data_IF_155618527751
#
_entry.id   IF_155618527751
#
_cell.length_a   1.000
_cell.length_b   1.000
_cell.length_c   1.000
_cell.angle_alpha   90.00
_cell.angle_beta   90.00
_cell.angle_gamma   90.00
#
_symmetry.space_group_name_H-M   'P 1'
#
loop_
_entity.id
_entity.type
_entity.pdbx_description
1 polymer ?
#
# COMPACT_ATOMS: atom_id res chain seq x y z
N UNK A 1 82.33 -7.09 59.99
CA UNK A 1 81.90 -7.01 58.54
C UNK A 1 80.77 -8.03 58.94
N UNK A 2 79.55 -7.02 58.58
CA UNK A 2 78.05 -7.96 58.62
C UNK A 2 77.86 -7.88 56.96
N UNK A 3 77.40 -8.94 56.40
CA UNK A 3 77.08 -9.14 55.09
C UNK A 3 75.58 -8.82 55.46
N UNK A 4 74.42 -7.45 54.61
CA UNK A 4 73.65 -7.69 54.44
C UNK A 4 72.90 -8.19 53.23
N UNK A 5 72.21 -9.07 53.53
CA UNK A 5 71.59 -9.95 52.18
C UNK A 5 70.05 -9.38 52.05
N UNK A 6 70.12 -8.51 50.87
CA UNK A 6 69.24 -7.63 50.09
C UNK A 6 67.83 -9.06 49.89
N UNK A 7 66.89 -9.38 50.17
CA UNK A 7 65.64 -10.26 49.57
C UNK A 7 65.10 -9.53 48.78
N UNK A 8 64.82 -9.80 47.38
CA UNK A 8 64.03 -8.82 46.45
C UNK A 8 62.73 -10.03 46.36
N UNK A 9 61.62 -9.32 47.03
CA UNK A 9 60.45 -10.29 47.12
C UNK A 9 59.61 -9.35 45.36
N UNK A 10 60.13 -10.03 44.22
CA UNK A 10 59.19 -10.26 43.07
C UNK A 10 58.13 -10.19 43.21
N UNK A 11 56.99 -9.22 42.96
CA UNK A 11 55.45 -9.28 42.99
C UNK A 11 55.30 -9.62 42.09
N UNK A 12 54.80 -10.86 41.39
CA UNK A 12 54.24 -11.27 40.18
C UNK A 12 52.89 -10.76 40.28
N UNK A 13 52.29 -9.63 39.52
CA UNK A 13 51.19 -8.89 39.65
C UNK A 13 50.66 -9.96 37.98
N UNK A 14 49.84 -11.33 38.84
CA UNK A 14 49.13 -11.97 37.46
C UNK A 14 47.89 -11.27 36.91
N UNK A 15 48.26 -10.56 36.03
CA UNK A 15 46.77 -10.02 35.44
C UNK A 15 45.90 -11.39 34.72
N UNK A 16 45.03 -11.87 35.52
CA UNK A 16 44.08 -12.96 35.08
C UNK A 16 42.76 -12.33 34.76
N UNK A 17 42.87 -12.01 33.36
CA UNK A 17 41.32 -11.51 32.81
C UNK A 17 40.51 -11.58 33.70
N UNK A 18 39.40 -10.95 34.10
CA UNK A 18 38.10 -11.02 35.04
C UNK A 18 37.27 -11.88 34.27
N UNK A 19 36.85 -12.96 35.12
CA UNK A 19 36.26 -14.02 34.49
C UNK A 19 35.25 -13.40 33.93
N UNK A 20 34.67 -12.47 34.71
CA UNK A 20 33.33 -11.81 33.97
C UNK A 20 33.81 -11.19 32.40
N UNK A 21 34.56 -10.47 32.11
CA UNK A 21 34.43 -9.93 30.70
C UNK A 21 34.75 -11.45 29.59
N UNK A 22 34.70 -12.28 29.60
CA UNK A 22 34.65 -13.33 28.95
C UNK A 22 33.31 -13.92 28.86
N UNK A 23 32.83 -14.00 29.88
CA UNK A 23 31.23 -14.70 30.16
C UNK A 23 30.46 -13.61 29.26
N UNK A 24 30.63 -11.99 28.84
CA UNK A 24 30.70 -10.97 29.08
C UNK A 24 30.27 -10.91 27.63
N UNK A 25 31.52 -11.52 26.83
CA UNK A 25 31.80 -11.88 25.05
C UNK A 25 30.91 -13.25 24.59
N UNK A 26 30.92 -13.93 25.39
CA UNK A 26 30.22 -14.77 24.91
C UNK A 26 28.59 -15.17 24.85
N UNK A 27 27.94 -14.37 25.38
CA UNK A 27 26.61 -14.33 25.05
C UNK A 27 26.32 -13.60 24.23
N UNK A 28 26.76 -12.29 24.06
CA UNK A 28 26.49 -11.47 23.29
C UNK A 28 26.81 -12.01 21.68
N UNK A 29 27.87 -12.89 21.91
CA UNK A 29 28.32 -13.51 20.48
C UNK A 29 26.95 -15.10 20.13
N UNK A 30 26.46 -15.17 20.83
CA UNK A 30 25.40 -16.23 20.59
C UNK A 30 24.00 -14.93 20.44
N UNK A 31 23.72 -14.28 20.92
CA UNK A 31 23.02 -12.74 20.89
C UNK A 31 22.72 -12.58 19.38
N UNK A 32 23.82 -12.36 19.42
CA UNK A 32 24.32 -11.50 17.08
C UNK A 32 23.89 -12.44 16.82
N UNK A 33 24.29 -14.03 16.29
CA UNK A 33 24.46 -15.16 16.05
C UNK A 33 22.73 -15.40 15.75
N UNK A 34 22.12 -15.48 16.83
CA UNK A 34 20.58 -15.20 17.00
C UNK A 34 19.76 -14.44 16.35
N UNK A 35 20.12 -13.10 16.59
CA UNK A 35 20.04 -11.87 15.73
C UNK A 35 20.05 -12.42 13.96
N UNK A 36 21.27 -12.27 13.56
CA UNK A 36 21.18 -12.62 12.04
C UNK A 36 20.73 -13.93 12.02
N UNK A 37 20.40 -14.87 12.16
CA UNK A 37 19.53 -16.27 12.01
C UNK A 37 18.33 -15.95 12.30
N UNK A 38 17.64 -14.68 12.88
CA UNK A 38 16.23 -14.29 13.17
C UNK A 38 15.93 -13.57 11.77
N UNK A 39 17.14 -12.50 11.16
CA UNK A 39 16.79 -11.64 10.67
C UNK A 39 16.77 -12.43 8.70
N UNK A 40 17.49 -13.38 8.77
CA UNK A 40 17.55 -14.53 7.87
C UNK A 40 16.52 -15.29 7.47
N UNK A 41 15.54 -15.32 8.84
CA UNK A 41 13.91 -15.93 8.91
C UNK A 41 14.31 -17.44 9.18
N UNK A 42 15.74 -17.70 9.80
CA UNK A 42 16.12 -19.19 10.49
C UNK A 42 15.70 -19.03 11.64
N UNK A 43 14.47 -19.58 12.14
CA UNK A 43 13.95 -19.50 13.78
C UNK A 43 14.48 -20.33 14.55
N UNK A 44 14.64 -21.42 13.71
CA UNK A 44 14.93 -22.48 14.35
C UNK A 44 16.47 -22.62 14.99
N UNK A 45 17.43 -21.83 14.01
CA UNK A 45 18.73 -21.77 14.57
C UNK A 45 18.49 -20.65 15.44
N UNK A 46 17.97 -19.21 15.36
CA UNK A 46 17.69 -18.31 16.43
C UNK A 46 17.54 -18.66 17.33
N UNK A 47 16.50 -19.64 17.29
CA UNK A 47 15.74 -20.07 19.17
C UNK A 47 17.06 -21.06 19.82
N UNK A 48 17.99 -21.66 18.77
CA UNK A 48 19.17 -22.44 19.77
C UNK A 48 20.40 -21.37 19.87
N UNK A 49 20.23 -20.18 19.33
CA UNK A 49 21.07 -19.22 19.56
C UNK A 49 20.90 -18.06 20.94
N UNK A 50 19.52 -17.96 20.58
CA UNK A 50 19.10 -16.86 22.07
C UNK A 50 19.16 -17.98 23.00
N UNK A 51 18.63 -19.59 22.93
CA UNK A 51 18.93 -19.97 24.17
C UNK A 51 20.12 -20.35 24.88
N UNK A 52 20.99 -20.08 23.57
CA UNK A 52 22.85 -20.75 24.40
C UNK A 52 22.83 -19.32 25.44
N UNK A 53 22.55 -17.98 24.68
CA UNK A 53 22.64 -16.91 25.22
C UNK A 53 21.87 -16.99 26.51
N UNK A 54 20.93 -17.01 27.23
CA UNK A 54 19.96 -17.21 28.26
C UNK A 54 21.09 -17.80 29.13
N UNK A 55 21.71 -19.04 28.37
CA UNK A 55 21.94 -19.81 29.94
C UNK A 55 22.79 -19.05 30.02
N UNK A 56 23.78 -18.22 29.26
CA UNK A 56 25.41 -17.83 29.44
C UNK A 56 24.68 -16.28 30.31
N UNK A 57 23.83 -15.53 29.98
CA UNK A 57 23.14 -14.38 30.91
C UNK A 57 21.97 -14.10 31.07
N UNK A 58 21.35 -14.94 32.30
CA UNK A 58 20.15 -15.55 32.81
C UNK A 58 19.46 -14.22 33.27
N UNK A 59 20.49 -13.08 33.69
CA UNK A 59 19.97 -11.74 34.04
C UNK A 59 19.88 -10.89 33.30
N UNK A 60 20.17 -11.06 32.14
CA UNK A 60 19.99 -10.22 30.81
C UNK A 60 18.30 -10.60 29.88
N UNK A 61 17.82 -9.36 30.46
CA UNK A 61 16.25 -9.05 29.67
C UNK A 61 15.79 -9.22 28.63
N UNK A 62 17.48 -8.48 27.31
CA UNK A 62 17.00 -8.31 26.08
C UNK A 62 16.69 -9.72 25.56
N UNK A 63 17.69 -11.00 26.13
CA UNK A 63 18.08 -12.07 25.41
C UNK A 63 16.50 -13.15 25.20
N UNK A 64 15.87 -12.89 27.14
CA UNK A 64 15.00 -13.76 26.93
C UNK A 64 13.59 -12.98 26.00
N UNK A 65 13.31 -11.81 25.79
CA UNK A 65 12.71 -11.07 24.79
C UNK A 65 12.76 -11.41 23.35
N UNK A 66 14.43 -11.41 23.11
CA UNK A 66 15.14 -12.08 21.82
C UNK A 66 14.06 -13.44 21.24
N UNK A 67 14.37 -14.29 22.56
CA UNK A 67 13.83 -15.89 22.54
C UNK A 67 12.57 -16.19 22.28
N UNK A 68 11.80 -15.32 22.95
CA UNK A 68 9.88 -15.08 22.99
C UNK A 68 9.71 -14.39 21.63
N UNK A 69 10.62 -13.42 20.95
CA UNK A 69 10.23 -13.20 19.98
C UNK A 69 10.45 -14.45 18.77
N UNK A 70 11.63 -15.21 18.61
CA UNK A 70 11.55 -16.25 18.16
C UNK A 70 10.63 -17.28 17.83
N UNK A 71 10.37 -17.39 18.91
CA UNK A 71 9.41 -18.36 19.38
C UNK A 71 7.70 -17.92 18.44
N UNK A 72 7.71 -16.66 18.91
CA UNK A 72 6.33 -16.22 18.09
C UNK A 72 6.27 -16.34 16.78
N UNK A 73 7.64 -16.09 16.14
CA UNK A 73 7.83 -16.50 14.79
C UNK A 73 7.13 -17.92 14.36
N UNK A 74 7.79 -18.80 14.99
CA UNK A 74 7.49 -20.31 14.57
C UNK A 74 6.16 -20.52 15.50
N UNK A 75 5.14 -19.42 15.73
CA UNK A 75 3.74 -19.85 16.74
C UNK A 75 4.00 -20.88 17.80
N UNK A 76 5.06 -21.21 18.58
CA UNK A 76 5.19 -21.61 19.86
C UNK A 76 5.08 -20.27 21.11
N UNK A 77 3.43 -20.06 20.88
CA UNK A 77 3.49 -19.25 21.83
C UNK A 77 3.06 -19.32 23.11
N UNK A 78 2.77 -20.70 23.83
CA UNK A 78 3.46 -20.67 24.94
C UNK A 78 5.12 -20.49 25.63
N UNK A 79 5.60 -21.03 24.81
CA UNK A 79 7.08 -20.69 24.66
C UNK A 79 7.44 -19.01 25.10
N UNK A 80 6.64 -18.57 23.90
CA UNK A 80 7.21 -17.19 23.67
C UNK A 80 6.69 -16.37 24.91
N UNK A 81 5.43 -16.70 25.21
CA UNK A 81 4.73 -15.94 26.77
C UNK A 81 5.92 -16.15 27.71
N UNK A 82 6.42 -17.64 28.15
CA UNK A 82 6.86 -17.55 29.17
C UNK A 82 8.48 -17.14 28.83
N UNK A 83 9.01 -16.71 27.63
CA UNK A 83 10.27 -15.91 27.30
C UNK A 83 9.87 -14.69 27.99
N UNK A 84 8.71 -13.69 27.17
CA UNK A 84 8.91 -12.47 27.52
C UNK A 84 8.34 -11.99 28.69
N UNK A 85 7.94 -13.09 29.70
CA UNK A 85 7.20 -12.64 31.19
C UNK A 85 8.58 -13.28 31.87
N UNK A 86 10.03 -14.19 31.10
CA UNK A 86 11.00 -13.92 32.02
C UNK A 86 11.32 -13.03 31.95
N UNK A 87 11.44 -12.10 30.70
CA UNK A 87 12.62 -11.19 30.71
C UNK A 87 11.53 -9.80 31.80
N UNK A 88 10.88 -9.75 31.99
CA UNK A 88 9.90 -9.08 32.63
C UNK A 88 9.75 -9.08 34.30
N UNK A 89 9.86 -10.80 34.42
CA UNK A 89 10.67 -11.08 36.09
C UNK A 89 12.47 -10.61 36.47
N UNK A 90 13.42 -10.39 34.85
CA UNK A 90 14.18 -9.94 35.42
C UNK A 90 14.49 -8.56 35.66
N UNK A 91 13.78 -7.25 34.47
CA UNK A 91 13.40 -6.15 34.44
C UNK A 91 11.98 -6.03 34.26
N UNK A 92 11.10 -5.70 35.58
CA UNK A 92 9.78 -5.07 35.10
C UNK A 92 9.62 -3.89 34.87
N UNK A 93 10.80 -3.03 34.15
CA UNK A 93 10.43 -2.09 33.33
C UNK A 93 11.08 -1.88 31.88
N UNK A 94 11.11 -3.45 31.66
CA UNK A 94 11.49 -3.63 30.23
C UNK A 94 10.74 -3.94 29.37
N UNK A 95 9.95 -2.57 28.78
CA UNK A 95 8.95 -2.33 28.22
C UNK A 95 8.90 -3.37 26.55
N UNK A 96 9.52 -3.08 25.94
CA UNK A 96 9.83 -3.59 24.90
C UNK A 96 9.09 -5.28 25.31
N UNK A 97 9.44 -5.67 26.27
CA UNK A 97 8.75 -6.93 26.45
C UNK A 97 7.23 -7.23 26.57
N UNK A 98 6.78 -6.11 27.46
CA UNK A 98 5.35 -5.69 27.38
C UNK A 98 4.87 -5.60 26.53
N UNK A 99 5.64 -4.52 25.31
CA UNK A 99 4.61 -4.46 24.30
C UNK A 99 4.94 -6.24 23.31
N UNK A 100 6.24 -6.71 22.97
CA UNK A 100 5.70 -7.97 22.34
C UNK A 100 4.78 -8.93 23.23
N UNK A 101 5.00 -8.54 24.46
CA UNK A 101 3.68 -9.64 24.83
C UNK A 101 2.20 -9.05 24.71
N UNK A 102 1.94 -8.02 24.73
CA UNK A 102 0.83 -7.17 23.92
C UNK A 102 0.16 -7.95 22.56
N UNK A 103 1.28 -7.94 21.80
CA UNK A 103 1.13 -8.51 20.02
C UNK A 103 0.85 -9.99 20.00
N UNK A 104 1.68 -10.71 20.78
CA UNK A 104 1.59 -12.49 21.61
C UNK A 104 0.27 -12.56 21.60
N UNK A 105 -0.48 -11.65 22.59
CA UNK A 105 -1.59 -12.02 23.05
C UNK A 105 -2.54 -11.60 22.07
N UNK A 106 -2.58 -10.61 21.00
CA UNK A 106 -3.36 -10.18 19.76
C UNK A 106 -3.09 -11.61 19.06
N UNK A 107 -1.84 -12.10 18.70
CA UNK A 107 -2.14 -13.48 17.84
C UNK A 107 -2.49 -14.76 18.23
N UNK A 108 -2.46 -14.53 19.22
CA UNK A 108 -3.31 -15.88 20.35
C UNK A 108 -4.89 -15.14 20.77
N UNK A 109 -5.09 -14.22 20.18
CA UNK A 109 -6.70 -13.91 19.88
C UNK A 109 -7.15 -12.89 21.25
N UNK A 110 -6.37 -13.00 22.35
CA UNK A 110 -6.69 -12.90 23.51
C UNK A 110 -6.72 -11.40 23.61
N UNK A 111 -8.17 -10.83 22.99
CA UNK A 111 -7.73 -9.46 22.98
C UNK A 111 -7.84 -8.17 24.48
N UNK A 112 -8.56 -9.47 25.35
CA UNK A 112 -8.69 -8.71 26.74
C UNK A 112 -7.31 -7.78 27.30
N UNK A 113 -6.46 -9.10 27.35
CA UNK A 113 -4.67 -9.21 27.63
C UNK A 113 -3.77 -8.48 26.98
N UNK A 114 -4.11 -8.26 25.38
CA UNK A 114 -3.57 -7.38 24.48
C UNK A 114 -4.00 -5.72 24.60
N UNK A 115 -5.29 -5.67 25.42
CA UNK A 115 -5.20 -4.53 25.46
C UNK A 115 -5.09 -4.01 26.24
N UNK A 116 -5.29 -4.33 27.62
CA UNK A 116 -4.77 -4.05 28.85
C UNK A 116 -2.71 -3.91 28.93
N UNK A 117 -2.21 -4.87 28.35
CA UNK A 117 -0.79 -4.80 28.56
C UNK A 117 0.01 -3.71 27.56
N UNK A 118 -0.65 -3.34 26.33
CA UNK A 118 -0.55 -2.47 25.06
C UNK A 118 -0.67 -1.10 25.99
N UNK A 119 -1.82 -1.07 26.54
CA UNK A 119 -2.30 0.51 27.36
C UNK A 119 -1.24 0.42 28.61
N UNK A 120 -0.66 -0.52 28.73
CA UNK A 120 0.49 -0.28 30.11
C UNK A 120 1.40 0.48 29.33
N UNK A 121 2.05 -0.22 28.39
CA UNK A 121 3.38 0.22 27.17
C UNK A 121 3.16 1.60 27.08
N UNK A 122 2.05 1.90 26.67
CA UNK A 122 1.99 3.39 26.13
C UNK A 122 1.91 4.53 27.58
N UNK A 123 1.92 4.27 29.28
CA UNK A 123 1.51 4.93 30.06
C UNK A 123 3.03 5.28 30.42
N UNK A 124 3.92 4.20 29.93
CA UNK A 124 5.63 4.75 29.92
C UNK A 124 6.10 5.56 28.95
N UNK A 125 6.41 6.56 29.88
CA UNK A 125 6.76 8.31 29.37
C UNK A 125 7.75 8.20 28.77
N UNK A 126 9.02 6.78 29.26
CA UNK A 126 9.74 6.99 28.84
C UNK A 126 10.26 6.24 27.45
N UNK A 127 9.06 5.06 27.37
CA UNK A 127 9.24 4.35 26.11
C UNK A 127 9.10 4.97 24.44
N UNK A 128 10.40 4.99 23.59
CA UNK A 128 10.45 5.75 22.54
C UNK A 128 9.29 5.64 21.72
N UNK A 129 9.16 4.03 21.45
CA UNK A 129 8.44 3.25 20.20
C UNK A 129 6.88 3.34 20.91
N UNK A 130 6.37 4.25 21.43
CA UNK A 130 4.82 4.60 21.47
C UNK A 130 3.93 4.08 20.41
N UNK A 131 4.18 4.61 19.25
CA UNK A 131 3.44 4.57 17.83
C UNK A 131 3.55 3.19 17.71
N UNK A 132 4.47 2.08 17.68
CA UNK A 132 4.38 0.24 17.91
C UNK A 132 2.62 -0.01 18.97
N UNK A 133 3.08 0.53 19.84
CA UNK A 133 1.71 0.38 20.78
C UNK A 133 0.29 0.84 20.67
N UNK A 134 0.23 2.27 19.92
CA UNK A 134 -0.74 2.60 19.68
C UNK A 134 -0.89 1.78 18.37
N UNK A 135 -0.45 1.02 17.51
CA UNK A 135 -0.47 0.92 16.02
C UNK A 135 -1.03 -0.78 16.60
N UNK A 136 -0.36 -1.28 17.35
CA UNK A 136 -1.18 -2.83 17.92
C UNK A 136 -2.04 -2.98 18.35
N UNK A 137 -2.86 -1.57 19.74
CA UNK A 137 -3.60 -1.65 20.32
C UNK A 137 -5.43 -1.31 18.59
N UNK A 138 -4.59 -0.61 17.58
CA UNK A 138 -5.25 -0.47 16.41
C UNK A 138 -5.82 -1.87 15.75
N UNK A 139 -4.49 -2.81 15.86
CA UNK A 139 -4.76 -4.13 14.80
C UNK A 139 -5.86 -4.56 16.07
N UNK A 140 -5.60 -4.56 17.22
CA UNK A 140 -6.64 -5.28 17.96
C UNK A 140 -8.16 -4.67 18.31
N UNK A 141 -8.45 -3.17 17.90
CA UNK A 141 -9.49 -2.92 17.40
C UNK A 141 -10.53 -3.09 16.19
N UNK A 142 -9.17 -3.37 15.41
CA UNK A 142 -10.02 -3.70 13.72
C UNK A 142 -10.22 -5.15 14.45
N UNK A 143 -9.77 -6.27 14.92
CA UNK A 143 -10.30 -7.33 15.48
C UNK A 143 -11.47 -7.73 15.76
N UNK A 144 -11.81 -6.27 16.83
CA UNK A 144 -13.15 -6.59 17.70
C UNK A 144 -13.98 -6.01 17.06
N UNK A 145 -13.75 -5.40 15.53
CA UNK A 145 -15.00 -4.25 15.44
C UNK A 145 -15.00 -3.27 15.71
N UNK A 146 -14.39 -2.20 16.61
CA UNK A 146 -14.23 -1.33 17.55
C UNK A 146 -13.78 -0.08 16.50
N UNK A 147 -14.11 0.34 15.27
CA UNK A 147 -14.02 0.93 13.91
C UNK A 147 -13.66 2.63 14.73
N UNK A 148 -13.96 3.24 15.89
CA UNK A 148 -13.65 4.46 16.37
C UNK A 148 -12.37 4.50 16.98
N UNK A 149 -12.28 3.31 17.86
CA UNK A 149 -11.02 3.46 18.61
C UNK A 149 -9.78 2.14 17.50
N UNK A 150 -10.06 1.85 16.80
CA UNK A 150 -9.06 2.11 15.71
C UNK A 150 -8.05 2.97 14.75
N UNK A 151 -9.40 3.75 14.26
CA UNK A 151 -8.98 5.24 13.76
C UNK A 151 -7.91 5.87 14.70
N UNK A 152 -8.60 5.90 15.82
CA UNK A 152 -8.12 6.98 16.89
C UNK A 152 -6.56 6.03 17.60
N UNK A 153 -6.58 5.38 17.41
CA UNK A 153 -4.80 4.58 17.33
C UNK A 153 -4.03 5.01 16.21
N UNK A 154 -4.70 4.31 15.02
CA UNK A 154 -3.85 4.70 14.03
C UNK A 154 -3.40 6.30 13.77
N UNK A 155 -4.29 7.29 14.01
CA UNK A 155 -3.63 8.28 14.46
C UNK A 155 -2.65 8.89 15.26
N UNK A 156 -3.16 8.21 16.13
CA UNK A 156 -1.89 8.23 17.30
C UNK A 156 -0.44 7.65 16.90
N UNK A 157 -0.62 6.46 16.51
CA UNK A 157 0.49 5.97 16.27
C UNK A 157 1.46 6.50 14.96
N UNK A 158 0.71 7.29 13.89
CA UNK A 158 0.94 8.41 12.98
C UNK A 158 1.43 10.00 13.74
N UNK A 159 0.95 10.12 14.74
CA UNK A 159 1.33 11.64 15.21
C UNK A 159 2.70 11.23 16.46
N UNK A 160 2.86 10.11 16.89
CA UNK A 160 3.95 9.78 17.92
C UNK A 160 4.89 9.48 16.74
N UNK A 161 4.46 8.67 15.28
CA UNK A 161 6.33 8.94 14.33
C UNK A 161 5.08 9.25 13.15
N UNK A 162 5.66 10.24 12.74
CA UNK A 162 4.93 10.18 11.17
C UNK A 162 5.74 9.60 9.86
N UNK A 163 7.16 8.89 10.10
CA UNK A 163 7.41 8.19 9.65
C UNK A 163 7.31 6.48 9.26
N UNK A 164 5.91 6.27 10.32
CA UNK A 164 5.67 4.94 10.41
C UNK A 164 4.64 4.51 9.23
N UNK A 165 5.39 4.20 8.28
CA UNK A 165 4.55 3.98 6.77
C UNK A 165 3.20 3.04 7.12
N UNK A 166 3.13 1.42 7.64
CA UNK A 166 2.54 1.05 7.88
C UNK A 166 0.94 1.60 8.59
N UNK A 167 0.95 2.25 9.24
CA UNK A 167 -0.05 3.13 9.91
C UNK A 167 -0.28 4.20 9.59
N UNK A 168 0.50 4.62 8.79
CA UNK A 168 0.01 5.82 6.92
C UNK A 168 -0.96 5.37 6.25
N UNK A 169 -0.13 4.50 5.75
CA UNK A 169 -1.11 3.77 4.65
C UNK A 169 -2.40 2.77 5.42
N UNK A 170 -2.60 1.67 6.43
CA UNK A 170 -3.90 1.77 6.94
C UNK A 170 -4.75 3.25 7.35
N UNK A 171 -4.23 3.89 7.63
CA UNK A 171 -5.04 5.71 7.79
C UNK A 171 -5.23 5.72 6.82
N UNK A 172 -4.74 6.24 5.55
CA UNK A 172 -5.02 6.14 4.05
C UNK A 172 -6.20 5.84 3.66
N UNK A 173 -5.81 4.25 3.60
CA UNK A 173 -7.42 3.01 3.19
C UNK A 173 -8.70 2.87 4.17
N UNK A 174 -8.38 3.49 5.36
CA UNK A 174 -9.24 4.03 6.22
C UNK A 174 -10.26 4.71 5.72
N UNK A 175 -9.54 6.03 5.60
CA UNK A 175 -10.44 7.32 4.79
C UNK A 175 -10.74 7.02 3.72
N UNK A 176 -10.43 6.23 2.59
CA UNK A 176 -10.64 6.15 0.97
C UNK A 176 -11.78 5.38 1.69
N UNK A 177 -11.74 4.04 2.33
CA UNK A 177 -12.93 3.24 2.91
C UNK A 177 -14.39 3.90 3.69
N UNK A 178 -13.90 4.94 4.21
CA UNK A 178 -15.53 6.32 4.75
C UNK A 178 -15.87 6.94 3.46
N UNK A 179 -15.04 7.42 2.14
CA UNK A 179 -15.25 8.40 1.61
C UNK A 179 -14.64 9.28 1.49
N UNK A 180 -13.52 9.69 2.81
CA UNK A 180 -13.07 10.94 3.11
C UNK A 180 -11.68 11.00 2.32
N UNK A 181 -11.92 10.92 1.22
CA UNK A 181 -10.58 11.53 0.07
C UNK A 181 -9.58 12.46 0.31
N UNK A 182 -10.68 13.52 0.78
CA UNK A 182 -9.45 15.07 0.98
C UNK A 182 -8.15 14.00 2.61
N UNK A 183 -8.68 13.78 3.67
CA UNK A 183 -8.26 13.27 4.42
C UNK A 183 -7.17 12.16 4.08
N UNK A 184 -7.82 10.99 3.27
CA UNK A 184 -7.00 10.02 2.59
C UNK A 184 -6.36 10.53 1.63
N UNK A 185 -5.85 12.12 0.94
CA UNK A 185 -4.88 12.58 -0.27
C UNK A 185 -3.72 13.34 0.29
N UNK A 186 -4.45 13.58 1.88
CA UNK A 186 -3.17 14.35 2.65
C UNK A 186 -2.23 13.43 3.44
N UNK A 187 -2.61 12.23 3.60
CA UNK A 187 -1.67 11.06 4.19
C UNK A 187 -1.01 10.80 3.36
N UNK A 188 -1.28 10.23 1.76
CA UNK A 188 -0.68 10.01 0.59
C UNK A 188 0.48 10.77 -0.07
N UNK A 189 0.11 12.38 0.28
CA UNK A 189 1.24 13.06 -0.14
C UNK A 189 2.03 13.45 0.80
N UNK A 190 2.08 13.21 2.10
CA UNK A 190 2.63 13.33 3.03
C UNK A 190 3.86 12.16 2.97
N UNK A 191 3.01 11.36 2.72
CA UNK A 191 4.36 9.84 2.61
C UNK A 191 5.20 10.11 0.83
N UNK A 192 4.93 10.51 -0.02
CA UNK A 192 5.10 11.12 -1.21
C UNK A 192 6.39 12.45 -0.74
N UNK A 193 6.05 13.21 -0.40
CA UNK A 193 6.70 14.49 0.05
C UNK A 193 8.49 14.03 1.41
N UNK A 194 8.02 12.61 1.99
CA UNK A 194 8.92 11.73 2.99
C UNK A 194 9.78 11.10 2.30
N UNK A 195 9.50 11.02 0.93
CA UNK A 195 10.68 9.97 -0.22
C UNK A 195 9.86 8.72 0.14
N UNK A 196 9.01 8.29 0.21
CA UNK A 196 8.28 7.26 0.32
C UNK A 196 7.44 6.67 -0.66
N UNK A 197 7.73 7.30 -2.08
CA UNK A 197 6.68 7.62 -3.15
C UNK A 197 6.86 6.29 -3.96
N UNK A 198 6.09 5.20 -4.19
CA UNK A 198 6.61 4.19 -4.89
C UNK A 198 5.27 4.06 -5.65
N UNK A 199 5.33 3.14 -6.43
CA UNK A 199 4.08 2.67 -7.78
C UNK A 199 2.97 2.66 -7.00
N UNK A 200 2.99 1.93 -5.83
CA UNK A 200 1.62 1.88 -4.97
C UNK A 200 1.25 3.17 -4.85
N UNK A 201 1.63 3.77 -4.02
CA UNK A 201 1.01 5.22 -3.34
C UNK A 201 0.96 5.83 -4.38
N UNK A 202 1.10 5.86 -5.66
CA UNK A 202 1.08 6.99 -6.45
C UNK A 202 -0.28 6.77 -7.14
N UNK A 203 -0.36 5.19 -7.29
CA UNK A 203 -1.48 4.43 -7.84
C UNK A 203 -3.02 4.84 -6.70
N UNK A 204 -2.70 4.64 -5.61
CA UNK A 204 -3.75 5.01 -4.81
C UNK A 204 -3.95 6.66 -4.24
N UNK A 205 -2.98 7.21 -4.74
CA UNK A 205 -3.27 8.72 -4.38
C UNK A 205 -3.57 9.31 -6.08
N UNK A 206 -3.49 8.87 -7.05
CA UNK A 206 -3.82 8.62 -8.30
C UNK A 206 -5.33 8.60 -8.24
N UNK A 207 -5.89 7.20 -7.33
CA UNK A 207 -7.09 7.16 -7.33
C UNK A 207 -8.15 7.71 -6.55
N UNK A 208 -7.45 8.40 -5.38
CA UNK A 208 -8.20 9.58 -4.14
C UNK A 208 -8.63 10.58 -5.53
N UNK A 209 -7.04 11.08 -6.19
CA UNK A 209 -7.27 12.40 -7.01
C UNK A 209 -8.92 12.27 -8.05
N UNK A 210 -8.69 11.61 -8.59
CA UNK A 210 -9.86 10.68 -9.47
C UNK A 210 -11.54 10.84 -8.83
N UNK A 211 -11.45 9.90 -7.17
CA UNK A 211 -12.59 10.40 -6.81
C UNK A 211 -13.20 12.11 -6.29
N UNK A 212 -11.98 12.67 -6.00
CA UNK A 212 -12.07 13.85 -5.91
C UNK A 212 -12.59 14.96 -6.67
N UNK A 213 -12.40 14.58 -8.41
CA UNK A 213 -12.93 14.88 -9.34
C UNK A 213 -11.48 15.86 -10.23
N UNK A 214 -10.45 15.83 -9.46
CA UNK A 214 -8.99 16.45 -9.87
C UNK A 214 -8.28 15.19 -10.70
N UNK A 215 -8.31 15.40 -11.97
CA UNK A 215 -8.21 14.47 -12.99
C UNK A 215 -7.07 15.13 -13.66
N UNK A 216 -6.42 16.05 -13.69
CA UNK A 216 -4.99 16.29 -13.80
C UNK A 216 -3.87 15.99 -12.70
N UNK A 217 -4.41 16.21 -11.64
CA UNK A 217 -3.34 15.02 -11.09
C UNK A 217 -3.24 13.99 -10.43
N UNK A 218 -4.56 13.50 -11.11
CA UNK A 218 -4.75 11.89 -11.22
C UNK A 218 -3.68 11.34 -11.71
N UNK A 219 -3.87 12.23 -12.90
CA UNK A 219 -3.44 12.06 -14.46
C UNK A 219 -1.84 12.24 -14.47
N UNK A 220 -1.54 12.91 -13.49
CA UNK A 220 0.32 13.16 -13.56
C UNK A 220 0.67 12.23 -12.68
N UNK A 221 0.02 11.62 -11.06
CA UNK A 221 0.58 10.47 -10.65
C UNK A 221 0.76 9.08 -11.05
N UNK A 222 -0.32 8.78 -12.09
CA UNK A 222 -0.59 7.90 -13.47
C UNK A 222 0.66 7.67 -14.17
N UNK A 223 0.97 8.86 -14.38
CA UNK A 223 2.34 9.06 -15.57
C UNK A 223 3.36 8.75 -14.78
N UNK A 224 4.06 9.41 -13.81
CA UNK A 224 4.70 8.80 -12.95
C UNK A 224 5.32 7.08 -12.50
N UNK A 225 3.85 6.61 -12.45
CA UNK A 225 4.18 5.10 -12.57
C UNK A 225 4.40 4.38 -14.04
N UNK A 226 4.22 4.72 -15.34
CA UNK A 226 3.91 4.59 -16.29
C UNK A 226 5.16 4.83 -17.06
N UNK A 227 5.93 5.83 -16.12
CA UNK A 227 7.61 6.31 -17.12
C UNK A 227 8.95 5.69 -16.28
N UNK A 228 8.42 4.98 -15.40
CA UNK A 228 9.32 4.81 -14.15
C UNK A 228 9.62 3.27 -15.15
N UNK A 229 11.15 3.21 -15.50
CA UNK A 229 11.48 1.50 -15.50
C UNK A 229 11.65 0.74 -14.84
N UNK A 230 11.75 1.12 -13.57
CA UNK A 230 11.79 -0.18 -12.45
C UNK A 230 10.32 -1.01 -12.36
N UNK A 231 9.04 -0.15 -12.41
CA UNK A 231 7.65 -0.41 -12.31
C UNK A 231 6.97 -1.79 -13.03
N UNK A 232 6.96 -3.03 -12.28
CA UNK A 232 6.70 -4.04 -12.79
C UNK A 232 4.95 -3.88 -13.98
N UNK A 233 4.67 -4.56 -14.73
CA UNK A 233 4.15 -5.10 -15.64
C UNK A 233 2.49 -4.83 -15.13
N UNK A 234 2.28 -5.48 -13.68
CA UNK A 234 0.82 -5.55 -12.95
C UNK A 234 1.04 -3.90 -12.68
N UNK A 235 1.81 -3.20 -12.04
CA UNK A 235 1.60 -1.64 -11.28
C UNK A 235 0.90 -0.79 -12.77
N UNK A 236 1.49 -1.13 -13.98
CA UNK A 236 1.50 -0.38 -15.33
C UNK A 236 0.09 -0.58 -15.72
N UNK A 237 -0.63 -2.30 -15.65
CA UNK A 237 -1.46 -2.08 -15.98
C UNK A 237 -2.58 -1.51 -15.37
N UNK A 238 -2.87 -1.32 -13.83
CA UNK A 238 -3.48 -0.57 -12.83
C UNK A 238 -3.81 0.65 -13.53
N UNK A 239 -2.05 1.13 -13.78
CA UNK A 239 -2.06 2.49 -14.13
C UNK A 239 -2.93 2.91 -15.71
N UNK A 240 -2.66 2.09 -16.56
CA UNK A 240 -3.50 2.11 -17.38
C UNK A 240 -5.35 2.26 -17.61
N UNK A 241 -5.46 1.33 -17.01
CA UNK A 241 -7.06 0.81 -15.97
C UNK A 241 -7.71 2.23 -15.73
N UNK A 242 -6.84 2.78 -14.65
CA UNK A 242 -7.30 4.25 -14.28
C UNK A 242 -7.06 5.24 -14.74
N UNK A 243 -6.14 5.66 -15.95
CA UNK A 243 -6.36 6.48 -16.69
C UNK A 243 -7.09 6.16 -17.42
N UNK A 244 -7.41 5.18 -17.58
CA UNK A 244 -9.34 5.04 -18.48
C UNK A 244 -10.38 5.82 -18.15
N UNK A 245 -10.45 5.40 -16.70
CA UNK A 245 -11.67 5.80 -15.78
C UNK A 245 -11.38 7.32 -15.64
N UNK A 246 -10.68 7.91 -15.69
CA UNK A 246 -10.17 9.47 -15.37
C UNK A 246 -10.73 10.24 -16.98
N UNK A 247 -9.47 9.25 -18.16
CA UNK A 247 -9.98 10.22 -19.42
C UNK A 247 -11.54 10.08 -19.47
N UNK A 248 -12.27 8.77 -19.42
CA UNK A 248 -13.44 8.67 -19.58
C UNK A 248 -14.39 9.73 -18.41
N UNK A 249 -13.91 10.05 -17.04
CA UNK A 249 -14.86 10.91 -16.42
C UNK A 249 -14.41 12.20 -17.09
N UNK A 250 -13.31 13.00 -17.17
CA UNK A 250 -13.37 14.39 -17.64
C UNK A 250 -13.82 14.40 -19.03
N UNK A 251 -13.96 13.26 -19.88
CA UNK A 251 -14.84 14.29 -21.28
C UNK A 251 -15.90 13.89 -20.93
N UNK A 252 -17.14 13.30 -19.62
CA UNK A 252 -18.14 13.38 -19.16
C UNK A 252 -18.59 14.67 -19.03
N UNK A 253 -17.62 15.30 -17.96
CA UNK A 253 -17.45 16.41 -17.53
C UNK A 253 -17.79 17.61 -18.22
N UNK A 254 -16.89 17.23 -19.52
CA UNK A 254 -16.93 18.88 -20.33
C UNK A 254 -18.15 18.46 -21.60
N UNK A 255 -18.82 17.56 -21.77
CA UNK A 255 -20.23 17.19 -22.62
C UNK A 255 -21.12 17.36 -21.91
N UNK A 256 -21.39 17.64 -20.70
CA UNK A 256 -22.86 18.31 -19.67
C UNK A 256 -23.16 19.46 -20.15
N UNK A 257 -21.45 20.20 -19.70
CA UNK A 257 -22.22 21.76 -20.12
C UNK A 257 -22.86 22.19 -21.43
N UNK A 258 -22.04 21.69 -22.27
CA UNK A 258 -22.75 21.93 -23.77
C UNK A 258 -24.02 21.38 -24.00
N UNK A 259 -24.21 20.30 -23.73
CA UNK A 259 -25.72 19.71 -23.46
C UNK A 259 -26.64 20.37 -23.06
N UNK A 260 -26.80 21.44 -21.73
CA UNK A 260 -27.28 21.79 -21.01
C UNK A 260 -27.70 23.71 -22.30
N UNK A 261 -26.32 23.91 -22.49
CA UNK A 261 -25.90 25.48 -23.88
C UNK A 261 -27.17 24.88 -24.66
N UNK A 262 -26.92 23.55 -24.95
CA UNK A 262 -27.57 23.10 -26.35
C UNK A 262 -29.46 23.07 -26.27
N UNK A 263 -29.52 23.06 -24.71
CA UNK A 263 -30.99 22.84 -24.48
C UNK A 263 -31.79 23.99 -24.17
N UNK A 264 -30.95 24.77 -23.61
CA UNK A 264 -30.68 26.05 -23.15
C UNK A 264 -31.28 27.38 -24.68
N UNK A 265 -30.82 27.20 -25.35
CA UNK A 265 -30.58 27.54 -26.66
C UNK A 265 -31.78 27.17 -27.95
N UNK A 266 -32.58 26.04 -27.40
CA UNK A 266 -33.53 25.36 -28.23
C UNK A 266 -34.98 25.55 -27.13
N UNK A 267 -34.72 26.48 -26.28
CA UNK A 267 -36.15 27.09 -25.37
C UNK A 267 -36.11 28.40 -25.88
N UNK A 268 -35.41 29.31 -26.33
CA UNK A 268 -35.80 30.79 -26.88
C UNK A 268 -37.06 30.32 -27.79
N UNK A 269 -38.27 30.95 -27.60
CA UNK A 269 -39.24 31.22 -28.01
C UNK A 269 -38.54 32.38 -29.33
N UNK A 270 -39.07 32.01 -30.88
CA UNK A 270 -39.09 32.42 -31.68
C UNK A 270 -40.05 33.24 -31.62
N UNK A 271 -39.69 34.76 -31.65
CA UNK A 271 -40.97 35.91 -31.61
C UNK A 271 -40.91 35.68 -33.31
N UNK A 272 -41.85 35.94 -33.63
CA UNK A 272 -42.59 36.36 -35.16
C UNK A 272 -41.92 37.10 -35.81
N UNK A 273 -41.51 36.94 -37.23
CA UNK A 273 -41.21 37.66 -38.45
C UNK A 273 -41.26 37.06 -39.74
N UNK A 274 -42.58 36.80 -40.37
CA UNK A 274 -43.45 36.82 -41.77
C UNK A 274 -42.40 36.57 -43.02
N UNK A 275 -43.04 35.70 -43.54
CA UNK A 275 -43.82 35.69 -45.12
C UNK A 275 -42.65 35.55 -45.95
N UNK A 276 -43.17 34.46 -46.54
CA UNK A 276 -43.20 34.06 -47.52
C UNK A 276 -42.25 33.11 -48.75
N UNK A 277 -41.19 32.28 -48.91
CA UNK A 277 -41.29 31.91 -50.65
C UNK A 277 -41.84 30.56 -50.54
N UNK A 278 -42.67 29.71 -51.21
CA UNK A 278 -42.91 28.50 -51.83
C UNK A 278 -41.71 28.38 -52.49
N UNK A 279 -40.61 27.04 -51.81
CA UNK A 279 -40.10 26.53 -52.43
C UNK A 279 -40.90 24.76 -52.26
N UNK A 280 -40.81 23.54 -53.42
CA UNK A 280 -41.24 22.62 -53.87
C UNK A 280 -40.54 21.43 -52.10
N UNK A 281 -41.38 20.53 -51.53
CA UNK A 281 -40.87 19.52 -50.92
C UNK A 281 -39.92 18.43 -51.66
N UNK A 282 -38.15 18.81 -51.98
CA UNK A 282 -37.69 18.13 -52.00
C UNK A 282 -37.84 16.46 -50.71
N UNK A 283 -37.90 15.63 -51.49
CA UNK A 283 -37.51 13.93 -50.40
C UNK A 283 -36.60 14.27 -49.06
N UNK A 284 -37.16 14.37 -48.08
CA UNK A 284 -36.00 13.96 -46.88
C UNK A 284 -35.68 12.69 -47.00
N UNK A 285 -34.58 12.87 -47.32
CA UNK A 285 -33.78 11.17 -47.35
C UNK A 285 -33.97 11.15 -45.41
N UNK A 286 -34.67 10.02 -45.09
CA UNK A 286 -34.93 10.06 -43.71
C UNK A 286 -33.59 9.24 -43.46
N UNK A 287 -32.35 9.80 -42.57
CA UNK A 287 -31.18 9.33 -41.52
C UNK A 287 -31.77 8.18 -40.70
N UNK A 288 -31.74 7.39 -41.27
CA UNK A 288 -31.64 5.63 -40.24
C UNK A 288 -31.01 6.38 -39.25
N UNK A 289 -31.95 6.23 -37.64
CA UNK A 289 -30.89 6.49 -36.51
C UNK A 289 -30.13 5.42 -36.49
N UNK A 290 -28.74 6.28 -36.01
CA UNK A 290 -27.35 5.37 -35.77
C UNK A 290 -27.49 3.70 -34.89
N UNK A 291 -26.99 3.17 -35.66
CA UNK A 291 -27.08 1.90 -34.57
C UNK A 291 -26.47 2.10 -33.73
N UNK A 292 -26.53 2.05 -32.50
CA UNK A 292 -26.17 2.52 -31.19
C UNK A 292 -25.28 0.88 -31.08
N UNK A 293 -23.90 0.63 -30.69
CA UNK A 293 -23.18 -0.45 -30.52
C UNK A 293 -22.10 -0.78 -29.14
N UNK A 294 -21.66 -1.52 -28.65
CA UNK A 294 -20.57 -1.89 -27.87
C UNK A 294 -19.78 -2.48 -28.39
N UNK A 295 -18.74 -2.00 -28.07
CA UNK A 295 -16.84 -1.86 -28.54
C UNK A 295 -16.29 -1.96 -27.30
N UNK A 296 -15.39 -2.78 -27.75
CA UNK A 296 -13.91 -2.51 -26.39
C UNK A 296 -12.94 -1.89 -26.49
N UNK A 297 -12.58 -1.27 -25.85
CA UNK A 297 -11.34 -0.19 -25.98
C UNK A 297 -10.11 -0.89 -25.45
N UNK A 298 -9.26 -1.18 -26.03
CA UNK A 298 -7.92 -1.82 -25.86
C UNK A 298 -6.68 -0.78 -25.13
N UNK A 299 -6.81 0.16 -25.73
CA UNK A 299 -5.83 1.45 -25.58
C UNK A 299 -6.37 3.24 -26.03
N UNK A 300 -5.63 4.13 -25.17
CA UNK A 300 -5.81 5.19 -25.35
C UNK A 300 -4.13 6.02 -25.69
N UNK A 301 -4.27 6.72 -27.00
CA UNK A 301 -2.57 7.10 -26.83
C UNK A 301 -2.73 9.00 -27.09
N UNK A 302 -1.61 9.39 -26.87
CA UNK A 302 -1.55 10.95 -27.45
C UNK A 302 -1.20 11.15 -28.94
N UNK A 303 -0.54 9.78 -29.36
CA UNK A 303 -0.18 10.13 -31.13
C UNK A 303 -0.80 9.08 -31.38
N UNK A 304 -1.45 9.22 -32.79
CA UNK A 304 -1.92 8.95 -34.03
C UNK A 304 -0.83 7.36 -34.06
N UNK A 305 0.38 7.73 -34.77
CA UNK A 305 1.78 7.13 -34.31
C UNK A 305 1.48 5.90 -33.71
N UNK A 306 1.34 5.80 -32.20
CA UNK A 306 1.19 5.45 -31.37
C UNK A 306 -0.08 4.31 -31.09
N UNK A 307 -0.73 4.78 -31.46
CA UNK A 307 -2.31 4.03 -31.92
C UNK A 307 -2.57 3.39 -32.57
N UNK A 308 -2.12 3.91 -33.67
CA UNK A 308 -1.57 2.68 -35.32
C UNK A 308 -0.67 1.35 -35.23
N UNK A 309 0.63 1.59 -34.31
CA UNK A 309 1.12 0.45 -34.09
C UNK A 309 1.20 -0.19 -33.16
N UNK A 310 0.12 0.18 -31.87
CA UNK A 310 -0.42 -0.54 -31.27
C UNK A 310 -1.62 -1.35 -32.11
N UNK A 311 -2.64 -0.86 -32.95
CA UNK A 311 -3.17 -1.81 -33.75
C UNK A 311 -2.74 -2.80 -34.39
N UNK A 312 -1.59 -2.09 -35.22
CA UNK A 312 -0.37 -3.62 -36.16
C UNK A 312 -0.28 -4.40 -35.35
N UNK A 313 -0.02 -4.21 -33.88
CA UNK A 313 0.78 -5.36 -33.12
C UNK A 313 -0.58 -6.19 -32.80
N UNK A 314 -1.88 -5.64 -32.47
CA UNK A 314 -2.82 -6.24 -32.34
C UNK A 314 -3.49 -7.65 -33.41
N UNK A 315 -3.16 -6.92 -34.67
CA UNK A 315 -3.54 -7.21 -35.81
C UNK A 315 -2.54 -8.61 -35.94
N UNK A 316 -1.13 -8.20 -36.24
CA UNK A 316 -0.24 -9.18 -36.53
C UNK A 316 0.04 -10.01 -35.33
N UNK A 317 0.33 -10.08 -34.32
CA UNK A 317 1.02 -10.61 -33.36
C UNK A 317 0.12 -11.24 -32.59
N UNK A 318 -1.14 -10.96 -32.35
CA UNK A 318 -2.57 -11.68 -31.66
C UNK A 318 -3.64 -12.07 -32.67
N UNK A 319 -3.60 -11.92 -33.55
CA UNK A 319 -4.42 -12.36 -34.83
C UNK A 319 -6.01 -11.65 -34.70
N UNK A 320 -6.23 -10.56 -33.84
CA UNK A 320 -7.23 -9.96 -33.76
C UNK A 320 -7.82 -9.38 -34.86
N UNK A 321 -8.80 -9.58 -35.46
CA UNK A 321 -9.64 -8.79 -36.40
C UNK A 321 -10.84 -7.92 -36.34
N UNK A 322 -10.98 -6.60 -36.80
CA UNK A 322 -11.62 -5.68 -36.40
C UNK A 322 -11.06 -4.49 -35.18
N UNK A 323 -9.69 -4.18 -35.54
CA UNK A 323 -9.02 -3.65 -34.40
C UNK A 323 -9.16 -2.14 -35.30
N UNK A 324 -10.09 -1.29 -34.72
CA UNK A 324 -9.88 0.18 -35.29
C UNK A 324 -9.38 1.22 -34.35
N UNK A 325 -8.73 2.34 -34.77
CA UNK A 325 -8.62 3.37 -34.30
C UNK A 325 -9.47 4.90 -34.50
N UNK A 326 -10.07 5.19 -33.68
CA UNK A 326 -11.18 6.69 -33.86
C UNK A 326 -10.23 8.01 -32.48
N UNK A 327 -10.24 8.80 -33.42
CA UNK A 327 -9.66 10.38 -32.95
C UNK A 327 -11.00 10.52 -32.42
N UNK A 328 -10.76 11.41 -31.26
CA UNK A 328 -11.61 12.14 -30.29
C UNK A 328 -11.13 12.82 -29.61
N UNK A 329 -11.38 14.19 -29.47
CA UNK A 329 -10.62 15.49 -28.83
C UNK A 329 -8.77 14.99 -28.47
N UNK A 330 -8.04 14.98 -29.39
CA UNK A 330 -7.14 15.18 -29.53
C UNK A 330 -6.27 13.31 -28.85
N UNK A 331 -7.16 13.02 -28.61
CA UNK A 331 -6.85 11.18 -28.32
C UNK A 331 -7.42 10.37 -29.07
N UNK A 332 -6.29 9.61 -29.14
CA UNK A 332 -6.28 8.29 -30.57
C UNK A 332 -6.68 7.02 -29.34
N UNK A 333 -8.19 5.95 -29.65
CA UNK A 333 -8.48 5.34 -28.72
C UNK A 333 -8.45 3.82 -30.11
N UNK A 334 -7.93 2.70 -29.22
CA UNK A 334 -8.06 1.42 -30.25
C UNK A 334 -9.02 0.82 -29.49
N UNK A 335 -10.01 0.66 -30.44
CA UNK A 335 -11.30 -0.40 -30.04
C UNK A 335 -11.30 -1.48 -30.87
N UNK A 336 -11.56 -2.33 -30.18
CA UNK A 336 -11.92 -4.17 -30.96
C UNK A 336 -13.66 -4.65 -30.77
N UNK A 337 -14.22 -4.89 -32.31
CA UNK A 337 -15.13 -5.51 -32.14
C UNK A 337 -16.44 -3.86 -32.24
N UNK A 338 -17.52 -4.77 -32.54
CA UNK A 338 -18.60 -4.26 -32.70
C UNK A 338 -19.92 -4.92 -32.01
N UNK A 339 -20.41 -5.03 -31.07
CA UNK A 339 -21.20 -5.68 -30.29
C UNK A 339 -22.66 -5.06 -30.14
N UNK A 340 -24.08 -5.83 -30.12
CA UNK A 340 -24.95 -5.75 -30.77
C UNK A 340 -25.26 -5.64 -28.51
N UNK A 341 -24.94 -6.53 -28.10
CA UNK A 341 -25.06 -6.81 -26.42
C UNK A 341 -24.13 -6.28 -26.17
N UNK A 342 -24.34 -5.74 -24.66
CA UNK A 342 -22.98 -5.95 -23.45
C UNK A 342 -22.56 -6.81 -23.35
N UNK A 343 -24.12 -7.84 -23.60
CA UNK A 343 -23.34 -10.09 -22.94
C UNK A 343 -22.31 -10.07 -23.87
N UNK A 344 -22.61 -9.68 -25.16
CA UNK A 344 -21.71 -9.93 -26.39
C UNK A 344 -20.20 -9.68 -26.01
N UNK A 345 -20.18 -8.54 -25.66
CA UNK A 345 -18.95 -7.76 -25.80
C UNK A 345 -18.55 -8.03 -24.10
N UNK A 346 -18.74 -8.39 -23.03
CA UNK A 346 -17.95 -9.12 -21.86
C UNK A 346 -17.98 -10.45 -22.17
N UNK A 347 -18.52 -11.27 -23.05
CA UNK A 347 -17.72 -12.53 -23.38
C UNK A 347 -16.28 -12.37 -24.15
N UNK A 348 -16.26 -11.31 -24.93
CA UNK A 348 -15.45 -11.37 -25.94
C UNK A 348 -13.89 -10.70 -24.85
N UNK A 349 -14.56 -9.37 -23.92
CA UNK A 349 -13.65 -9.39 -23.12
C UNK A 349 -13.17 -10.04 -22.09
N UNK A 350 -13.35 -11.40 -21.54
CA UNK A 350 -12.66 -12.29 -21.13
C UNK A 350 -12.22 -13.46 -21.72
N UNK A 351 -12.41 -13.13 -23.06
CA UNK A 351 -11.03 -14.12 -23.94
C UNK A 351 -10.01 -13.23 -24.43
N UNK A 352 -10.20 -12.06 -24.41
CA UNK A 352 -9.04 -11.12 -24.57
C UNK A 352 -8.13 -10.80 -23.48
N UNK A 353 -8.87 -11.11 -22.26
CA UNK A 353 -8.06 -11.18 -20.81
C UNK A 353 -7.09 -12.53 -20.73
N UNK A 354 -8.14 -13.42 -20.62
CA UNK A 354 -6.93 -14.81 -21.77
C UNK A 354 -6.03 -14.77 -22.15
N UNK A 355 -5.84 -13.97 -22.83
CA UNK A 355 -4.67 -13.36 -23.88
C UNK A 355 -4.20 -12.19 -23.43
N UNK A 356 -3.80 -12.07 -21.92
CA UNK A 356 -3.26 -10.73 -21.32
C UNK A 356 -3.90 -9.52 -22.04
N UNK A 357 -4.85 -9.61 -22.34
CA UNK A 357 -5.12 -8.38 -23.04
C UNK A 357 -6.33 -7.33 -22.34
N UNK A 358 -6.40 -5.75 -21.56
CA UNK A 358 -7.29 -5.73 -20.96
C UNK A 358 -7.73 -4.32 -21.44
N UNK A 359 -9.45 -4.28 -21.53
CA UNK A 359 -9.86 -3.44 -21.76
C UNK A 359 -11.34 -3.23 -21.71
N UNK A 360 -12.36 -2.26 -21.88
CA UNK A 360 -13.28 -2.06 -21.64
C UNK A 360 -14.42 -1.86 -22.65
N UNK A 361 -15.95 -2.41 -21.76
CA UNK A 361 -16.66 -2.19 -23.10
C UNK A 361 -17.30 -0.43 -22.68
N UNK A 362 -17.55 -0.13 -24.31
CA UNK A 362 -17.76 1.10 -24.90
C UNK A 362 -19.08 1.30 -25.50
N UNK A 363 -20.32 1.93 -25.23
CA UNK A 363 -21.40 1.71 -26.11
C UNK A 363 -21.25 3.53 -27.13
N UNK A 364 -21.38 3.10 -28.21
CA UNK A 364 -21.55 4.55 -29.31
C UNK A 364 -22.57 4.59 -29.91
#
# INVERSE_FOLDING_TARGET
MRKFTFLIFLFIFSCAPKQEDVSKSQWQYFYDLGMSSYIAKNYSEAIANFFRATQLAPQEPKVWNALGLAYMEVQEYQKAESAFLRALQVDKTYTEAKLNLGVLYYKQKDYERAIRVLRDVIEDEAFPQKHMAFYSLAKVYQAIDRKEDYLANLRKAVAYNPMFIDAQLELAQLYEGEGDYASAKEVYQRLINNGMGNPSIYLSLAGVEYKLGDYTSAKEYIRKVLEDRQTTSQFKSRAYELLSLVLIAEQSRQSTPRLLEREEKQQEPASEKNRSNQVKPQEAEVLKPAMKFYRIQLGAFSSATSARAWRDRLEKELNLKDVSVVESAGIFRVFYGRYESREEAMRQLEKLRSMNLYGFIVYE
#
